data_IF_848254942095
#
_entry.id   IF_848254942095
#
_cell.length_a   1.000
_cell.length_b   1.000
_cell.length_c   1.000
_cell.angle_alpha   90.00
_cell.angle_beta   90.00
_cell.angle_gamma   90.00
#
_symmetry.space_group_name_H-M   'P 1'
#
loop_
_entity.id
_entity.type
_entity.pdbx_description
1 polymer ?
#
# COMPACT_ATOMS: atom_id res chain seq x y z
N UNK A 1 8.42 -14.46 -10.57
CA UNK A 1 7.25 -13.63 -10.01
C UNK A 1 7.06 -12.73 -11.00
N UNK A 2 5.62 -11.90 -11.18
CA UNK A 2 5.27 -10.82 -12.23
C UNK A 2 4.89 -9.98 -10.87
N UNK A 3 5.06 -9.23 -10.67
CA UNK A 3 4.33 -7.54 -10.20
C UNK A 3 2.88 -7.28 -11.28
N UNK A 4 1.76 -7.20 -10.51
CA UNK A 4 0.83 -6.49 -11.41
C UNK A 4 1.11 -5.35 -11.91
N UNK A 5 0.86 -5.10 -13.37
CA UNK A 5 0.66 -3.49 -13.78
C UNK A 5 0.03 -2.53 -13.13
N UNK A 6 1.03 -1.42 -13.10
CA UNK A 6 0.41 -0.50 -12.32
C UNK A 6 -0.78 0.39 -12.67
N UNK A 7 -1.21 0.53 -13.87
CA UNK A 7 -1.72 0.62 -14.24
C UNK A 7 -3.69 -0.11 -14.33
N UNK A 8 -3.21 -1.64 -14.36
CA UNK A 8 -4.57 -2.42 -13.37
C UNK A 8 -4.89 -2.03 -12.45
N UNK A 9 -3.57 -1.95 -11.14
CA UNK A 9 -3.97 -1.42 -10.03
C UNK A 9 -4.51 -0.24 -9.88
N UNK A 10 -4.07 0.72 -10.69
CA UNK A 10 -4.70 1.96 -10.69
C UNK A 10 -6.05 2.17 -10.62
N UNK A 11 -6.54 1.59 -11.63
CA UNK A 11 -7.82 1.52 -12.44
C UNK A 11 -8.90 0.66 -11.52
N UNK A 12 -8.19 0.01 -10.03
CA UNK A 12 -9.28 -0.77 -9.27
C UNK A 12 -8.87 -0.19 -7.83
N UNK A 13 -8.07 1.28 -8.28
CA UNK A 13 -7.85 1.62 -6.12
C UNK A 13 -8.78 2.94 -6.43
N UNK A 14 -9.55 2.87 -5.36
CA UNK A 14 -10.35 4.10 -4.92
C UNK A 14 -9.58 4.87 -3.74
N UNK A 15 -9.99 5.97 -3.87
CA UNK A 15 -9.07 6.73 -2.44
C UNK A 15 -9.98 7.42 -2.09
N UNK A 16 -11.84 7.23 -2.03
CA UNK A 16 -12.82 7.19 -0.53
C UNK A 16 -12.50 6.49 0.65
N UNK A 17 -12.77 7.09 1.98
CA UNK A 17 -12.95 5.72 2.51
C UNK A 17 -14.23 4.95 2.56
N UNK A 18 -15.33 5.17 2.01
CA UNK A 18 -16.55 4.79 2.18
C UNK A 18 -16.52 3.61 0.80
N UNK A 19 -15.43 3.75 -0.17
CA UNK A 19 -15.48 2.95 -1.43
C UNK A 19 -14.64 1.62 -1.18
N UNK A 20 -15.03 0.99 0.08
CA UNK A 20 -14.57 -0.49 -0.12
C UNK A 20 -15.86 -1.09 0.15
N UNK A 21 -15.59 -2.93 0.33
CA UNK A 21 -16.38 -3.59 0.01
C UNK A 21 -17.50 -3.55 0.98
N UNK A 22 -18.51 -4.34 1.18
CA UNK A 22 -19.36 -4.81 1.99
C UNK A 22 -18.69 -5.78 3.35
N UNK A 23 -18.39 -5.13 4.21
CA UNK A 23 -17.56 -6.11 5.73
C UNK A 23 -18.40 -5.74 6.93
N UNK A 24 -18.46 -7.06 7.51
CA UNK A 24 -19.33 -6.92 8.80
C UNK A 24 -18.38 -6.06 10.02
N UNK A 25 -17.52 -5.73 9.22
CA UNK A 25 -16.32 -4.98 10.48
C UNK A 25 -16.12 -3.58 10.15
N UNK A 26 -16.00 -2.74 10.80
CA UNK A 26 -15.86 -1.15 10.65
C UNK A 26 -14.21 -1.04 10.67
N UNK A 27 -13.68 -0.41 9.79
CA UNK A 27 -12.50 -0.08 9.60
C UNK A 27 -12.36 1.88 10.02
N UNK A 28 -11.52 1.52 11.07
CA UNK A 28 -11.18 3.20 11.21
C UNK A 28 -10.17 3.78 10.41
N UNK A 29 -9.04 3.16 9.78
CA UNK A 29 -8.72 3.11 8.61
C UNK A 29 -8.65 2.33 7.64
N UNK A 30 -8.66 3.06 6.20
CA UNK A 30 -9.52 2.91 4.61
C UNK A 30 -7.77 2.28 4.27
N UNK A 31 -6.93 2.76 4.00
CA UNK A 31 -5.83 3.06 3.50
C UNK A 31 -5.69 1.12 2.55
N UNK A 32 -5.24 0.35 3.58
CA UNK A 32 -4.66 -0.84 3.33
C UNK A 32 -5.65 -2.13 3.11
N UNK A 33 -7.20 -1.58 3.44
CA UNK A 33 -8.07 -2.22 2.80
C UNK A 33 -8.41 -1.93 1.44
N UNK A 34 -8.78 -0.98 1.09
CA UNK A 34 -8.53 -0.41 -0.56
C UNK A 34 -7.43 -0.68 -1.09
N UNK A 35 -6.16 -0.29 -1.10
CA UNK A 35 -5.14 -0.91 -1.66
C UNK A 35 -5.25 -2.31 -1.82
N UNK A 36 -5.46 -3.22 -0.96
CA UNK A 36 -5.56 -5.00 -0.99
C UNK A 36 -6.34 -5.23 -1.54
N UNK A 37 -7.72 -4.56 -1.88
CA UNK A 37 -8.61 -5.50 -2.87
C UNK A 37 -7.95 -5.08 -4.71
N UNK A 38 -7.37 -3.40 -4.49
CA UNK A 38 -7.16 -3.20 -6.11
C UNK A 38 -6.16 -3.68 -6.51
N UNK A 39 -5.20 -4.52 -5.47
CA UNK A 39 -4.33 -5.54 -5.83
C UNK A 39 -4.76 -6.91 -6.31
N UNK A 40 -5.70 -7.18 -5.52
CA UNK A 40 -6.56 -8.81 -5.61
C UNK A 40 -7.12 -8.24 -6.70
N UNK A 41 -7.97 -7.08 -7.19
CA UNK A 41 -8.46 -7.18 -8.31
C UNK A 41 -7.78 -7.25 -9.90
N UNK A 42 -6.03 -6.60 -9.44
CA UNK A 42 -5.13 -6.95 -10.53
C UNK A 42 -4.02 -8.07 -10.28
N UNK A 43 -4.10 -8.51 -9.48
CA UNK A 43 -3.80 -10.31 -9.49
C UNK A 43 -4.63 -10.92 -8.42
N UNK A 44 -5.66 -11.34 -9.05
CA UNK A 44 -6.44 -12.50 -7.69
C UNK A 44 -5.48 -13.49 -6.56
N UNK A 45 -4.32 -14.21 -7.50
CA UNK A 45 -3.34 -14.85 -6.57
C UNK A 45 -2.76 -13.85 -5.13
N UNK A 46 -2.75 -12.65 -4.78
CA UNK A 46 -2.34 -11.88 -3.93
C UNK A 46 -3.25 -12.54 -3.10
N UNK A 47 -4.75 -12.41 -3.16
CA UNK A 47 -5.69 -12.91 -2.25
C UNK A 47 -5.18 -14.24 -1.35
N UNK A 48 -4.79 -14.95 -1.93
CA UNK A 48 -4.29 -16.62 -1.32
C UNK A 48 -2.97 -15.95 -0.09
N UNK A 49 -1.98 -15.27 -0.58
CA UNK A 49 -1.51 -14.84 0.02
C UNK A 49 -1.78 -14.15 1.17
N UNK A 50 -2.42 -13.24 0.91
CA UNK A 50 -3.07 -12.19 1.95
C UNK A 50 -3.78 -13.54 3.27
N UNK A 51 -4.97 -14.35 2.57
CA UNK A 51 -5.66 -15.25 3.42
C UNK A 51 -4.57 -16.30 4.60
N UNK A 52 -3.36 -16.48 3.87
CA UNK A 52 -2.08 -17.59 4.48
C UNK A 52 -1.62 -16.47 5.82
N UNK A 53 -1.20 -15.42 5.86
CA UNK A 53 -0.75 -14.72 6.25
C UNK A 53 -1.55 -14.47 7.27
N UNK A 54 -0.37 -14.14 8.83
CA UNK A 54 -1.00 -14.21 10.28
C UNK A 54 -1.79 -12.88 10.61
N UNK A 55 -1.28 -11.93 9.61
CA UNK A 55 -1.45 -9.98 9.24
C UNK A 55 -3.16 -9.70 9.58
N UNK A 56 -2.96 -8.77 9.98
CA UNK A 56 -4.70 -8.06 10.51
C UNK A 56 -5.22 -8.16 8.99
N UNK A 57 -6.55 -9.11 8.79
CA UNK A 57 -7.32 -8.60 7.69
C UNK A 57 -9.08 -9.13 8.23
N UNK A 58 -9.59 -8.50 6.88
CA UNK A 58 -10.75 -8.58 7.20
C UNK A 58 -11.58 -10.38 7.08
N UNK A 59 -12.54 -10.76 7.44
CA UNK A 59 -13.08 -11.78 6.87
C UNK A 59 -13.14 -12.19 5.88
N UNK A 60 -13.26 -11.30 4.52
CA UNK A 60 -13.34 -11.84 3.25
C UNK A 60 -12.11 -12.22 2.81
N UNK A 61 -10.65 -11.78 3.74
CA UNK A 61 -9.21 -12.13 3.66
C UNK A 61 -8.09 -10.87 2.85
N UNK A 62 -8.98 -10.19 2.73
CA UNK A 62 -8.34 -8.34 2.72
C UNK A 62 -7.18 -7.62 3.54
N UNK A 63 -6.19 -7.51 3.67
CA UNK A 63 -5.19 -6.86 4.69
C UNK A 63 -5.70 -5.38 4.85
N UNK A 64 -5.97 -5.46 6.30
CA UNK A 64 -6.48 -3.84 6.93
C UNK A 64 -5.36 -2.78 7.75
N UNK A 65 -4.09 -3.57 7.64
CA UNK A 65 -3.05 -2.66 8.25
C UNK A 65 -2.17 -2.43 6.78
N UNK A 66 -1.84 -1.00 7.28
CA UNK A 66 -0.54 -0.35 6.01
C UNK A 66 0.71 -1.39 6.14
N UNK A 67 1.14 -1.37 7.41
CA UNK A 67 2.60 -2.02 7.70
C UNK A 67 2.43 -3.55 7.61
N UNK A 68 1.44 -4.21 8.07
CA UNK A 68 0.85 -5.51 7.59
C UNK A 68 0.98 -5.67 6.02
N UNK A 69 0.28 -4.47 5.17
CA UNK A 69 0.12 -5.10 3.88
C UNK A 69 1.41 -5.32 3.23
N UNK A 70 2.06 -4.44 3.77
CA UNK A 70 3.89 -3.92 3.26
C UNK A 70 4.52 -5.13 3.50
N UNK A 71 4.57 -5.62 4.47
CA UNK A 71 5.28 -6.26 5.16
C UNK A 71 4.81 -8.07 4.57
N UNK A 72 3.76 -8.45 3.87
CA UNK A 72 3.09 -9.45 2.95
C UNK A 72 3.96 -9.35 1.67
N UNK A 73 3.90 -7.97 0.89
CA UNK A 73 4.54 -7.81 -0.20
C UNK A 73 6.21 -8.06 -0.35
N UNK A 74 6.90 -7.32 0.70
CA UNK A 74 7.93 -7.97 0.90
C UNK A 74 8.58 -9.01 0.92
N UNK A 75 7.39 -10.15 1.09
CA UNK A 75 7.69 -11.54 0.79
C UNK A 75 8.39 -12.10 -0.35
N UNK A 76 9.77 -12.97 -0.43
CA UNK A 76 10.05 -13.37 -1.45
C UNK A 76 9.15 -14.10 -2.31
N UNK A 77 8.21 -14.57 -1.90
CA UNK A 77 6.90 -15.60 -2.43
C UNK A 77 6.21 -14.28 -3.20
N UNK A 78 5.55 -13.29 -2.76
CA UNK A 78 4.95 -12.77 -3.33
C UNK A 78 5.57 -11.85 -4.64
N UNK A 79 6.31 -10.16 -3.78
CA UNK A 79 7.22 -9.59 -4.70
C UNK A 79 8.81 -9.04 -3.80
N UNK A 80 8.64 -9.71 -2.81
CA UNK A 80 10.16 -9.31 -2.47
C UNK A 80 10.53 -8.49 -2.25
N UNK A 81 12.13 -7.92 -1.92
CA UNK A 81 12.53 -6.67 -1.51
C UNK A 81 11.75 -5.58 -2.50
N UNK A 82 11.90 -4.40 -1.72
CA UNK A 82 11.22 -2.99 -2.02
C UNK A 82 11.99 -2.42 -2.94
N UNK A 83 11.69 -2.37 -4.11
CA UNK A 83 12.69 -1.34 -5.13
C UNK A 83 13.33 -0.03 -4.15
N UNK A 84 12.69 0.55 -4.01
CA UNK A 84 13.46 2.02 -3.05
C UNK A 84 12.57 1.76 -1.31
N UNK A 85 13.91 2.58 -0.55
CA UNK A 85 13.02 2.75 0.48
C UNK A 85 13.98 4.29 1.33
N UNK A 86 13.20 5.10 1.69
CA UNK A 86 13.39 5.75 2.90
C UNK A 86 13.36 6.36 4.50
N UNK A 87 14.19 7.41 4.74
CA UNK A 87 13.86 7.59 6.06
C UNK A 87 12.51 8.90 5.96
N UNK A 88 12.32 9.32 7.08
CA UNK A 88 11.40 10.90 7.24
C UNK A 88 12.35 12.14 6.46
N UNK A 89 11.60 12.69 5.81
CA UNK A 89 11.91 13.72 4.69
C UNK A 89 11.25 14.99 5.78
N UNK A 90 12.54 15.87 6.01
CA UNK A 90 12.19 16.93 7.64
C UNK A 90 11.15 17.78 6.54
N UNK A 91 11.38 18.02 4.93
CA UNK A 91 10.76 19.18 4.06
C UNK A 91 8.80 18.60 3.88
N UNK A 92 8.53 17.60 4.64
CA UNK A 92 7.71 16.64 3.90
C UNK A 92 6.91 16.51 2.48
N UNK A 93 8.23 17.03 1.75
CA UNK A 93 8.36 16.83 0.55
C UNK A 93 9.31 15.00 -0.54
N UNK A 94 8.33 14.59 -1.29
CA UNK A 94 9.45 13.51 -1.68
C UNK A 94 10.29 14.18 -2.18
N UNK A 95 11.25 12.37 -2.39
CA UNK A 95 12.69 12.36 -2.17
C UNK A 95 13.13 12.45 -3.98
N UNK A 96 13.83 13.71 -4.32
CA UNK A 96 14.09 13.58 -5.60
C UNK A 96 14.52 12.10 -6.57
N UNK A 97 14.78 10.90 -6.26
CA UNK A 97 15.16 9.66 -6.31
C UNK A 97 12.99 8.92 -6.62
N UNK A 98 11.99 9.44 -6.14
CA UNK A 98 10.64 9.00 -6.26
C UNK A 98 10.54 9.80 -7.21
N UNK A 99 10.79 11.04 -8.11
CA UNK A 99 10.14 11.39 -9.20
C UNK A 99 10.57 10.66 -10.42
N UNK A 100 9.39 10.39 -10.90
CA UNK A 100 9.31 9.52 -12.14
C UNK A 100 9.03 8.15 -12.34
N UNK A 101 8.65 7.78 -10.61
CA UNK A 101 8.41 6.42 -10.30
C UNK A 101 6.96 6.10 -10.63
N UNK A 102 6.79 5.07 -10.67
CA UNK A 102 5.51 4.82 -10.08
C UNK A 102 5.33 3.16 -9.31
N UNK A 103 4.10 3.25 -8.52
CA UNK A 103 3.59 2.14 -7.98
C UNK A 103 2.97 2.21 -6.22
N UNK A 104 3.70 1.17 -5.91
CA UNK A 104 2.83 0.87 -4.28
C UNK A 104 4.05 1.65 -3.21
N UNK A 105 3.50 2.81 -2.94
CA UNK A 105 4.42 3.17 -2.01
C UNK A 105 3.32 3.36 -0.03
N UNK A 106 4.11 2.90 1.10
CA UNK A 106 4.07 2.68 2.61
C UNK A 106 4.72 3.15 2.98
N UNK A 107 4.32 4.43 4.53
CA UNK A 107 4.24 5.61 4.53
C UNK A 107 4.45 5.16 6.43
N UNK A 108 5.25 4.85 6.81
CA UNK A 108 5.34 4.08 8.26
C UNK A 108 5.65 4.73 9.40
N UNK A 109 5.06 4.67 10.61
CA UNK A 109 4.90 5.42 11.76
C UNK A 109 4.52 7.08 11.19
N UNK A 110 3.73 7.65 10.90
CA UNK A 110 3.34 8.71 10.18
C UNK A 110 3.56 9.82 11.12
N UNK A 111 4.15 10.85 11.75
CA UNK A 111 4.08 11.37 12.67
C UNK A 111 2.74 12.15 13.43
N UNK A 112 2.61 11.79 14.63
CA UNK A 112 1.01 12.55 14.99
C UNK A 112 -0.20 11.50 14.85
N UNK A 113 0.04 10.06 14.08
CA UNK A 113 -1.16 9.52 13.62
C UNK A 113 -1.19 8.12 14.16
N UNK A 114 -2.42 7.89 14.70
CA UNK A 114 -2.41 6.60 15.83
C UNK A 114 -2.89 5.51 14.12
N UNK A 115 -2.00 4.49 14.72
CA UNK A 115 -2.08 3.29 13.16
C UNK A 115 -0.77 3.26 12.65
N UNK A 116 -0.92 1.83 11.64
CA UNK A 116 0.24 1.69 10.91
C UNK A 116 1.09 2.66 9.89
N UNK A 117 0.40 3.51 9.97
CA UNK A 117 0.69 4.72 8.82
C UNK A 117 -0.44 4.44 7.77
N UNK A 118 0.31 4.98 6.54
CA UNK A 118 -0.72 5.08 4.96
C UNK A 118 0.08 3.73 4.12
N UNK A 119 -1.07 3.35 3.55
CA UNK A 119 -0.25 2.99 1.87
C UNK A 119 -1.24 3.37 0.57
N UNK A 120 -0.53 3.95 0.09
CA UNK A 120 -1.00 4.16 -1.29
C UNK A 120 -0.12 4.00 -2.91
N UNK A 121 -0.80 4.59 -3.94
CA UNK A 121 0.03 4.46 -5.56
C UNK A 121 0.54 5.80 -5.34
N UNK A 122 1.54 5.57 -5.56
CA UNK A 122 2.63 6.99 -6.33
C UNK A 122 2.58 6.75 -7.37
N UNK A 123 2.46 7.90 -8.27
CA UNK A 123 2.83 8.28 -9.97
C UNK A 123 3.70 9.51 -10.28
N UNK A 124 4.71 9.16 -11.03
CA UNK A 124 5.66 10.40 -10.69
C UNK A 124 5.92 11.25 -10.04
N UNK A 125 5.52 12.36 -9.50
CA UNK A 125 5.63 13.46 -8.37
C UNK A 125 4.40 13.58 -7.74
N UNK A 126 3.53 12.75 -7.77
CA UNK A 126 1.76 12.64 -6.98
C UNK A 126 1.62 11.51 -6.49
N UNK A 127 0.98 11.55 -4.96
CA UNK A 127 -0.03 10.10 -4.59
C UNK A 127 -1.30 10.30 -5.79
N UNK A 128 -1.71 9.31 -5.73
CA UNK A 128 -3.10 9.47 -6.15
C UNK A 128 -4.39 9.15 -5.31
N UNK A 129 -4.06 9.03 -4.13
CA UNK A 129 -5.00 9.31 -2.40
C UNK A 129 -4.08 10.55 -1.99
N UNK A 130 -3.00 10.01 -0.89
CA UNK A 130 -2.53 10.80 -0.30
C UNK A 130 -0.66 10.18 -0.07
N UNK A 131 0.16 11.05 0.43
CA UNK A 131 1.46 10.94 0.60
C UNK A 131 2.02 11.52 1.98
N UNK A 132 2.87 11.17 2.67
CA UNK A 132 3.04 11.26 3.99
C UNK A 132 4.53 10.92 3.98
N UNK A 133 5.18 11.79 3.46
CA UNK A 133 7.22 11.76 3.07
C UNK A 133 7.98 12.31 4.39
N UNK A 134 7.12 12.73 5.53
CA UNK A 134 7.45 12.85 7.05
C UNK A 134 7.66 11.75 7.83
N UNK A 135 7.19 10.61 7.41
CA UNK A 135 6.76 9.20 7.72
C UNK A 135 7.85 8.79 8.50
N UNK A 136 8.54 8.17 8.99
CA UNK A 136 9.83 7.42 9.93
C UNK A 136 10.10 6.64 9.39
N UNK A 137 9.77 5.75 8.15
CA UNK A 137 9.95 4.67 7.52
C UNK A 137 9.42 5.02 5.96
N UNK A 138 9.72 4.52 4.95
CA UNK A 138 9.03 4.93 3.51
C UNK A 138 9.77 3.45 2.77
N UNK A 139 8.38 2.97 2.21
CA UNK A 139 8.87 1.98 1.25
C UNK A 139 8.42 1.73 -0.19
N UNK A 140 8.37 1.77 -1.25
CA UNK A 140 8.19 1.42 -2.57
C UNK A 140 8.41 0.32 -3.22
N UNK A 141 7.46 -0.11 -4.00
CA UNK A 141 7.49 -1.48 -5.03
C UNK A 141 6.99 -0.65 -6.02
N UNK A 142 8.55 -0.37 -7.32
CA UNK A 142 8.32 -0.05 -8.49
C UNK A 142 7.43 -1.05 -9.32
N UNK A 143 6.27 -0.92 -9.93
CA UNK A 143 5.31 -1.57 -11.27
C UNK A 143 5.66 -1.36 -12.09
N UNK A 144 5.51 -2.64 -13.14
CA UNK A 144 5.43 -2.62 -14.44
C UNK A 144 4.45 -1.27 -14.88
#
# INVERSE_FOLDING_TARGET
MMKPAFTKVKTNYKTQSTQIHTCSMHFPNTCAIRMSEALVRADPKLLDAFKRSPKNKCPHGYIRGAQDLASILALPSVWGMRTLGWNAQPSGSAPANAIGKKGVVCYMNVPGFNGQGHIDLWENNVAVGDSYWDAKTIWMWTLP
#
